data_IF_264080820305
#
_entry.id   IF_264080820305
#
_cell.length_a   1.000
_cell.length_b   1.000
_cell.length_c   1.000
_cell.angle_alpha   90.00
_cell.angle_beta   90.00
_cell.angle_gamma   90.00
#
_symmetry.space_group_name_H-M   'P 1'
#
loop_
_entity.id
_entity.type
_entity.pdbx_description
1 polymer ?
#
# COMPACT_ATOMS: atom_id res chain seq x y z
N UNK A 1 -1.84 -23.99 63.56
CA UNK A 1 -0.67 -23.66 63.61
C UNK A 1 0.40 -24.10 62.09
N UNK A 2 0.56 -23.18 61.66
CA UNK A 2 1.85 -23.13 61.07
C UNK A 2 2.27 -23.67 59.55
N UNK A 3 1.93 -23.00 58.46
CA UNK A 3 1.91 -23.33 56.72
C UNK A 3 3.65 -24.18 56.77
N UNK A 4 3.40 -24.34 55.87
CA UNK A 4 3.91 -24.22 54.16
C UNK A 4 3.77 -25.24 53.01
N UNK A 5 3.99 -23.93 51.97
CA UNK A 5 3.64 -25.02 50.71
C UNK A 5 5.46 -25.11 50.42
N UNK A 6 5.77 -26.52 49.57
CA UNK A 6 7.14 -26.14 48.48
C UNK A 6 7.11 -27.17 47.76
N UNK A 7 7.46 -26.83 46.41
CA UNK A 7 7.29 -27.39 44.95
C UNK A 7 8.25 -28.31 44.82
N UNK A 8 8.44 -29.06 43.62
CA UNK A 8 8.61 -29.60 42.45
C UNK A 8 8.43 -30.63 42.07
N UNK A 9 8.13 -30.40 40.92
CA UNK A 9 8.80 -30.28 39.45
C UNK A 9 9.17 -31.78 38.75
N UNK A 10 9.11 -32.23 37.41
CA UNK A 10 9.66 -32.27 36.32
C UNK A 10 9.21 -32.24 35.13
N UNK A 11 9.55 -31.05 34.36
CA UNK A 11 9.55 -31.21 33.05
C UNK A 11 9.78 -32.27 31.78
N UNK A 12 9.02 -32.81 30.98
CA UNK A 12 9.43 -34.34 30.24
C UNK A 12 8.10 -33.84 29.08
N UNK A 13 8.00 -33.01 27.69
CA UNK A 13 9.27 -32.91 26.78
C UNK A 13 8.76 -33.51 25.82
N UNK A 14 7.16 -33.70 25.30
CA UNK A 14 6.85 -33.62 23.97
C UNK A 14 7.37 -32.52 23.15
N UNK A 15 7.96 -32.71 22.38
CA UNK A 15 8.36 -32.03 21.23
C UNK A 15 7.22 -31.89 19.95
N UNK A 16 5.90 -31.44 19.93
CA UNK A 16 5.00 -31.42 19.15
C UNK A 16 6.36 -30.21 17.77
N UNK A 17 7.01 -31.26 16.99
CA UNK A 17 7.56 -30.61 15.89
C UNK A 17 6.59 -29.74 14.81
N UNK A 18 6.16 -28.69 15.36
CA UNK A 18 6.01 -27.69 14.55
C UNK A 18 6.99 -27.46 13.80
N UNK A 19 6.79 -27.89 12.03
CA UNK A 19 7.05 -27.93 11.25
C UNK A 19 7.20 -26.50 10.92
N UNK A 20 7.89 -26.05 10.61
CA UNK A 20 8.11 -23.94 10.14
C UNK A 20 7.58 -24.24 8.65
N UNK A 21 6.90 -24.51 8.79
CA UNK A 21 5.70 -23.67 7.32
C UNK A 21 4.80 -22.92 7.01
N UNK A 22 4.58 -21.82 8.05
CA UNK A 22 3.98 -21.00 8.46
C UNK A 22 3.67 -19.35 7.59
N UNK A 23 5.14 -19.44 6.98
CA UNK A 23 5.56 -18.02 6.72
C UNK A 23 5.77 -17.88 5.06
N UNK A 24 5.34 -18.85 4.39
CA UNK A 24 4.96 -19.00 3.26
C UNK A 24 3.64 -19.44 2.06
N UNK A 25 2.32 -18.62 2.68
CA UNK A 25 1.28 -18.79 1.71
C UNK A 25 0.99 -17.41 1.80
N UNK A 26 1.65 -17.13 0.52
CA UNK A 26 1.43 -15.20 0.47
C UNK A 26 0.36 -15.26 -0.12
N UNK A 27 -0.70 -15.20 0.41
CA UNK A 27 -2.58 -14.83 0.17
C UNK A 27 -2.71 -15.29 -1.46
N UNK A 28 -2.36 -16.22 -2.11
CA UNK A 28 -2.57 -16.72 -3.59
C UNK A 28 -4.12 -17.50 -2.87
N UNK A 29 -4.94 -16.73 -4.21
CA UNK A 29 -6.75 -17.00 -4.23
C UNK A 29 -7.00 -18.24 -5.65
N UNK A 30 -6.69 -19.16 -5.38
CA UNK A 30 -7.35 -19.99 -6.62
C UNK A 30 -7.71 -19.34 -8.07
N UNK A 31 -8.89 -18.86 -7.51
CA UNK A 31 -9.90 -18.15 -8.35
C UNK A 31 -9.45 -16.63 -8.89
N UNK A 32 -8.00 -16.17 -8.35
CA UNK A 32 -7.52 -14.79 -8.77
C UNK A 32 -6.57 -14.95 -10.17
N UNK A 33 -6.76 -14.51 -11.41
CA UNK A 33 -6.47 -14.86 -12.49
C UNK A 33 -5.34 -13.91 -12.57
N UNK A 34 -3.97 -14.12 -13.57
CA UNK A 34 -2.71 -13.82 -13.29
C UNK A 34 -2.64 -12.00 -13.52
N UNK A 35 -3.71 -11.49 -14.20
CA UNK A 35 -3.60 -9.67 -14.42
C UNK A 35 -3.92 -9.29 -12.96
N UNK A 36 -4.67 -10.02 -12.16
CA UNK A 36 -5.75 -9.26 -11.15
C UNK A 36 -4.52 -9.60 -10.20
N UNK A 37 -3.86 -10.50 -9.54
CA UNK A 37 -2.91 -11.21 -8.42
C UNK A 37 -2.36 -9.88 -7.99
N UNK A 38 -0.97 -9.13 -8.61
CA UNK A 38 -0.10 -8.26 -7.72
C UNK A 38 -0.76 -7.05 -7.28
N UNK A 39 -2.50 -6.89 -8.11
CA UNK A 39 -3.42 -5.80 -7.57
C UNK A 39 -4.08 -6.38 -6.23
N UNK A 40 -4.96 -7.46 -6.11
CA UNK A 40 -5.61 -8.12 -5.29
C UNK A 40 -4.77 -8.46 -3.86
N UNK A 41 -3.26 -9.35 -3.86
CA UNK A 41 -2.22 -9.22 -2.91
C UNK A 41 -1.87 -7.58 -1.98
N UNK A 42 -1.66 -6.69 -3.65
CA UNK A 42 -1.33 -5.38 -2.59
C UNK A 42 -2.58 -4.60 -1.68
N UNK A 43 -3.43 -5.13 -2.19
CA UNK A 43 -4.95 -4.23 -1.27
C UNK A 43 -5.10 -5.24 -0.15
N UNK A 44 -4.99 -6.69 -0.50
CA UNK A 44 -5.21 -7.56 0.93
C UNK A 44 -3.89 -7.32 1.89
N UNK A 45 -2.97 -6.79 1.64
CA UNK A 45 -1.79 -6.56 2.49
C UNK A 45 -1.62 -5.06 3.30
N UNK A 46 -2.44 -4.64 2.35
CA UNK A 46 -3.21 -3.14 2.50
C UNK A 46 -4.38 -3.17 3.51
N UNK A 47 -5.42 -4.34 4.16
CA UNK A 47 -6.18 -5.04 4.89
C UNK A 47 -7.74 -4.18 4.19
N UNK A 48 -7.15 -4.05 3.35
CA UNK A 48 -8.46 -3.34 1.98
C UNK A 48 -9.47 -4.37 1.78
N UNK A 49 -9.18 -5.29 1.45
CA UNK A 49 -9.54 -6.42 0.62
C UNK A 49 -9.27 -7.60 1.75
N UNK A 50 -10.05 -8.32 1.56
CA UNK A 50 -9.92 -10.14 2.17
C UNK A 50 -10.57 -11.19 0.84
N UNK A 51 -10.26 -12.44 1.31
CA UNK A 51 -10.64 -13.72 0.47
C UNK A 51 -12.17 -13.93 1.33
N UNK A 52 -12.78 -14.75 0.66
CA UNK A 52 -13.62 -15.34 1.72
C UNK A 52 -13.40 -16.71 2.35
N UNK A 53 -14.43 -17.07 3.29
CA UNK A 53 -14.24 -18.38 4.18
C UNK A 53 -13.57 -19.73 3.50
N UNK A 54 -13.92 -19.55 2.32
CA UNK A 54 -14.07 -21.06 1.62
C UNK A 54 -12.70 -21.07 0.71
N UNK A 55 -11.67 -19.64 0.88
CA UNK A 55 -10.26 -19.84 0.53
C UNK A 55 -10.44 -18.88 -0.83
N UNK A 56 -11.40 -18.45 -1.37
CA UNK A 56 -11.37 -17.80 -2.89
C UNK A 56 -11.89 -16.43 -2.49
N UNK A 57 -11.23 -15.45 -3.89
CA UNK A 57 -11.56 -13.83 -3.57
C UNK A 57 -12.59 -13.69 -4.14
N UNK A 58 -13.22 -14.59 -4.96
CA UNK A 58 -14.64 -14.06 -6.00
C UNK A 58 -14.46 -13.05 -6.76
N UNK A 59 -13.10 -13.58 -7.69
CA UNK A 59 -13.13 -12.67 -8.84
C UNK A 59 -13.80 -12.30 -9.79
N UNK A 60 -15.01 -12.92 -9.95
CA UNK A 60 -15.97 -12.93 -10.98
C UNK A 60 -17.46 -12.22 -10.49
N UNK A 61 -17.61 -12.08 -9.25
CA UNK A 61 -18.35 -11.45 -8.16
C UNK A 61 -18.36 -9.74 -8.75
N UNK A 62 -19.71 -9.54 -9.23
CA UNK A 62 -19.83 -8.21 -8.97
C UNK A 62 -20.12 -7.34 -7.78
N UNK A 63 -19.88 -6.64 -7.69
CA UNK A 63 -19.60 -5.60 -6.65
C UNK A 63 -20.47 -4.72 -6.65
N UNK A 64 -20.96 -4.89 -5.56
CA UNK A 64 -21.87 -3.68 -4.89
C UNK A 64 -21.45 -2.18 -4.49
N UNK A 65 -22.19 -1.02 -4.59
CA UNK A 65 -21.68 0.20 -4.71
C UNK A 65 -21.44 0.26 -3.01
N UNK A 66 -21.87 0.01 -2.09
CA UNK A 66 -21.40 0.20 -0.79
C UNK A 66 -19.74 -0.33 -0.48
N UNK A 67 -19.99 -1.87 -1.17
CA UNK A 67 -18.32 -2.17 -0.78
C UNK A 67 -17.31 -1.77 -1.63
N UNK A 68 -17.84 -0.97 -3.31
CA UNK A 68 -17.22 0.20 -3.81
C UNK A 68 -16.77 1.20 -2.97
N UNK A 69 -17.37 2.01 -1.95
CA UNK A 69 -17.60 2.78 -0.98
C UNK A 69 -16.16 1.93 0.53
N UNK A 70 -16.13 1.24 0.79
CA UNK A 70 -15.92 0.70 1.94
C UNK A 70 -14.01 0.36 1.07
N UNK A 71 -13.70 0.05 -0.16
CA UNK A 71 -12.86 -0.39 -0.73
C UNK A 71 -12.12 1.18 -1.25
N UNK A 72 -12.77 2.56 -1.66
CA UNK A 72 -12.27 2.98 -1.72
C UNK A 72 -11.78 4.01 -0.60
N UNK A 73 -12.70 4.12 0.57
CA UNK A 73 -12.18 4.86 2.08
C UNK A 73 -11.14 3.51 2.88
N UNK A 74 -10.93 2.93 2.58
CA UNK A 74 -9.77 1.95 2.97
C UNK A 74 -8.63 2.10 2.36
N UNK A 75 -8.66 1.95 1.18
CA UNK A 75 -7.29 2.17 0.38
C UNK A 75 -6.77 3.59 0.28
N UNK A 76 -7.76 4.53 0.65
CA UNK A 76 -7.06 6.29 0.88
C UNK A 76 -6.70 5.84 2.75
N UNK A 77 -7.02 4.72 3.29
CA UNK A 77 -6.41 5.35 4.66
C UNK A 77 -7.61 5.94 5.10
N UNK A 78 -9.21 6.69 4.93
CA UNK A 78 -9.34 7.48 5.49
C UNK A 78 -10.30 7.27 7.18
N UNK A 79 -10.37 7.89 8.17
CA UNK A 79 -10.49 7.04 9.61
C UNK A 79 -12.05 7.10 9.28
N UNK A 80 -12.70 6.27 9.35
CA UNK A 80 -13.96 5.16 9.60
C UNK A 80 -14.65 5.87 11.23
N UNK A 81 -15.51 6.54 11.14
CA UNK A 81 -16.15 6.81 11.86
C UNK A 81 -17.28 6.31 12.22
N UNK A 82 -17.59 4.88 13.05
CA UNK A 82 -18.64 3.93 13.05
C UNK A 82 -19.89 4.24 13.77
N UNK A 83 -20.45 5.87 14.02
CA UNK A 83 -21.78 6.28 13.90
C UNK A 83 -21.93 7.11 13.07
N UNK A 84 -21.32 7.34 11.98
CA UNK A 84 -21.32 8.05 11.11
C UNK A 84 -22.15 7.68 10.27
N UNK A 85 -23.30 9.24 9.71
CA UNK A 85 -24.20 8.61 8.97
C UNK A 85 -24.76 9.45 7.58
N UNK A 86 -24.71 9.27 6.52
CA UNK A 86 -24.74 9.98 5.04
C UNK A 86 -25.69 10.71 4.94
N UNK A 87 -25.74 11.43 4.21
CA UNK A 87 -27.41 12.06 3.76
C UNK A 87 -28.42 10.82 2.79
N UNK A 88 -28.01 10.30 2.56
CA UNK A 88 -28.82 9.10 1.64
C UNK A 88 -29.78 8.56 2.74
N UNK A 89 -31.00 8.33 2.71
CA UNK A 89 -31.96 7.77 3.18
C UNK A 89 -32.23 6.19 3.35
N UNK A 90 -31.65 5.63 2.15
CA UNK A 90 -31.79 4.53 1.94
C UNK A 90 -30.44 3.85 2.33
N UNK A 91 -29.47 4.45 3.14
CA UNK A 91 -28.33 4.36 3.73
C UNK A 91 -28.07 4.24 5.30
N UNK A 92 -28.77 4.74 5.55
CA UNK A 92 -28.74 5.18 7.42
C UNK A 92 -28.76 3.69 7.91
N UNK A 93 -29.29 2.80 7.59
CA UNK A 93 -29.08 1.20 8.20
C UNK A 93 -28.56 0.33 7.78
N UNK A 94 -27.69 0.34 7.30
CA UNK A 94 -26.53 -0.35 6.29
C UNK A 94 -25.41 -0.97 6.44
N UNK A 95 -25.06 -2.20 6.16
CA UNK A 95 -23.61 -2.45 6.90
C UNK A 95 -22.58 -1.70 6.42
N UNK A 96 -22.58 -1.18 5.30
CA UNK A 96 -22.02 0.25 4.89
C UNK A 96 -21.68 1.30 5.75
N UNK A 97 -22.89 1.48 5.86
CA UNK A 97 -23.10 3.13 6.53
C UNK A 97 -22.17 3.96 7.26
N UNK A 98 -20.79 3.70 7.51
CA UNK A 98 -20.51 4.16 8.15
C UNK A 98 -18.77 4.65 7.20
N UNK A 99 -19.12 3.80 6.19
CA UNK A 99 -18.17 4.00 4.65
C UNK A 99 -18.51 4.50 3.61
N UNK A 100 -20.03 4.52 3.45
CA UNK A 100 -20.91 5.44 2.85
C UNK A 100 -20.91 6.84 3.41
N UNK A 101 -20.92 7.48 4.61
CA UNK A 101 -21.08 8.40 4.91
C UNK A 101 -19.43 9.08 5.00
N UNK A 102 -17.91 8.20 5.15
CA UNK A 102 -16.86 8.90 4.78
C UNK A 102 -16.64 8.87 3.43
N UNK A 103 -17.17 8.09 2.57
CA UNK A 103 -16.71 8.76 1.01
C UNK A 103 -17.53 9.67 0.73
N UNK A 104 -18.74 10.27 1.12
CA UNK A 104 -19.90 11.20 0.85
C UNK A 104 -18.79 12.30 1.19
N UNK A 105 -18.47 12.69 2.95
CA UNK A 105 -17.75 13.40 3.35
C UNK A 105 -16.10 14.03 2.37
N UNK A 106 -15.63 12.98 2.25
CA UNK A 106 -14.30 13.09 1.31
C UNK A 106 -14.60 13.60 -0.38
N UNK A 107 -16.17 13.68 -0.56
CA UNK A 107 -16.63 14.20 -1.94
C UNK A 107 -16.16 12.68 -2.95
N UNK A 108 -16.09 11.34 -2.40
CA UNK A 108 -15.92 10.38 -3.44
C UNK A 108 -16.63 9.69 -4.00
N UNK A 109 -17.88 9.84 -3.85
CA UNK A 109 -19.67 9.48 -4.26
C UNK A 109 -20.53 10.76 -3.95
N UNK A 110 -21.42 10.24 -4.76
CA UNK A 110 -23.14 11.15 -5.09
C UNK A 110 -23.72 10.07 -4.86
N UNK A 111 -24.92 10.61 -4.44
CA UNK A 111 -26.14 9.43 -4.76
C UNK A 111 -26.81 9.92 -6.02
N UNK A 112 -27.83 8.92 -6.08
CA UNK A 112 -28.50 8.73 -7.64
C UNK A 112 -29.32 9.87 -7.76
N UNK A 113 -29.63 11.13 -6.37
CA UNK A 113 -30.52 12.17 -6.58
C UNK A 113 -31.51 11.74 -5.42
N UNK A 114 -32.52 13.00 -5.40
CA UNK A 114 -33.48 12.34 -4.59
C UNK A 114 -33.01 11.99 -3.10
N UNK A 115 -32.08 12.01 -2.46
CA UNK A 115 -31.23 11.33 -1.61
C UNK A 115 -31.12 9.67 -1.08
N UNK A 116 -30.89 9.50 -2.01
CA UNK A 116 -30.64 8.05 -2.67
C UNK A 116 -29.44 7.65 -3.05
N UNK A 117 -28.51 6.70 -2.74
CA UNK A 117 -27.49 6.07 -2.92
C UNK A 117 -27.41 4.65 -3.47
N UNK A 118 -28.22 3.82 -3.25
CA UNK A 118 -28.60 2.32 -3.80
C UNK A 118 -27.66 1.48 -3.14
N UNK A 119 -26.94 1.21 -1.79
CA UNK A 119 -26.15 0.67 -1.62
C UNK A 119 -25.43 -1.23 -1.89
N UNK A 120 -26.66 -1.36 -1.83
CA UNK A 120 -26.99 -2.80 -2.61
C UNK A 120 -26.78 -2.68 -4.08
N UNK A 121 -26.97 -1.79 -4.61
CA UNK A 121 -26.80 -2.05 -6.36
C UNK A 121 -25.64 -2.33 -7.19
N UNK A 122 -25.57 -2.90 -8.20
CA UNK A 122 -24.56 -3.50 -8.81
C UNK A 122 -23.54 -2.07 -9.05
N UNK A 123 -22.47 -1.89 -9.00
CA UNK A 123 -21.65 -0.86 -9.01
C UNK A 123 -20.95 -1.35 -10.98
N UNK A 124 -21.53 0.28 -12.14
CA UNK A 124 -21.10 0.31 -13.07
C UNK A 124 -19.34 0.87 -13.48
N UNK A 125 -18.85 0.46 -14.38
CA UNK A 125 -17.34 0.89 -14.90
C UNK A 125 -17.45 2.19 -14.84
N UNK A 126 -18.54 3.01 -15.16
CA UNK A 126 -18.50 4.71 -15.31
C UNK A 126 -18.80 5.05 -13.31
N UNK A 127 -19.45 4.29 -12.47
CA UNK A 127 -19.76 4.87 -11.64
C UNK A 127 -17.99 4.53 -10.76
N UNK A 128 -17.46 2.96 -10.61
CA UNK A 128 -16.31 2.95 -9.81
C UNK A 128 -15.28 3.82 -10.63
N UNK A 129 -15.33 4.36 -12.26
CA UNK A 129 -14.11 5.60 -12.48
C UNK A 129 -14.24 6.82 -12.04
N UNK A 130 -15.65 7.14 -11.85
CA UNK A 130 -16.08 7.91 -11.12
C UNK A 130 -15.55 8.34 -9.42
N UNK A 131 -15.87 7.10 -8.76
CA UNK A 131 -15.04 7.16 -7.78
C UNK A 131 -13.61 7.37 -7.75
N UNK A 132 -13.07 6.97 -8.60
CA UNK A 132 -11.47 6.26 -8.19
C UNK A 132 -11.02 8.15 -8.77
N UNK A 133 -11.37 8.84 -9.48
CA UNK A 133 -11.02 10.00 -10.30
C UNK A 133 -11.63 10.96 -8.64
N UNK A 134 -12.55 11.52 -8.14
CA UNK A 134 -13.16 11.49 -7.20
C UNK A 134 -12.02 11.25 -6.15
N UNK A 135 -11.95 9.74 -5.39
CA UNK A 135 -11.16 9.78 -4.25
C UNK A 135 -10.05 10.12 -5.05
N UNK A 136 -8.96 10.44 -6.04
CA UNK A 136 -7.64 10.50 -6.02
C UNK A 136 -7.17 11.93 -6.54
N UNK A 137 -7.94 12.50 -6.80
CA UNK A 137 -8.03 14.26 -7.77
C UNK A 137 -7.46 14.26 -8.69
N UNK A 138 -8.02 13.55 -9.88
CA UNK A 138 -7.05 12.95 -11.15
C UNK A 138 -7.85 14.09 -12.16
N UNK A 139 -8.76 14.24 -11.55
CA UNK A 139 -9.39 15.67 -12.73
C UNK A 139 -8.59 16.59 -13.92
N UNK A 140 -7.36 17.05 -12.94
CA UNK A 140 -6.46 18.10 -13.32
C UNK A 140 -5.47 17.36 -13.72
N UNK A 141 -5.33 15.53 -13.93
CA UNK A 141 -4.00 14.96 -14.54
C UNK A 141 -4.45 14.57 -15.73
N UNK A 142 -5.49 15.08 -16.76
CA UNK A 142 -5.68 14.61 -17.93
C UNK A 142 -5.40 15.85 -18.89
N UNK A 143 -5.00 15.60 -19.51
CA UNK A 143 -3.61 16.35 -20.72
C UNK A 143 -4.92 16.68 -21.93
N UNK A 144 -5.99 15.40 -22.18
CA UNK A 144 -6.61 15.94 -23.10
C UNK A 144 -7.82 16.13 -23.01
N UNK A 145 -8.57 17.59 -23.30
CA UNK A 145 -9.63 18.18 -22.80
C UNK A 145 -10.68 17.79 -23.68
N UNK A 146 -11.15 16.02 -23.64
CA UNK A 146 -12.92 16.08 -23.97
C UNK A 146 -13.25 15.37 -24.97
N UNK A 147 -12.13 14.73 -25.99
CA UNK A 147 -12.75 13.70 -27.12
C UNK A 147 -13.14 12.57 -26.76
N UNK A 148 -14.06 12.18 -26.95
CA UNK A 148 -14.20 10.48 -26.10
C UNK A 148 -13.61 9.82 -27.38
N UNK A 149 -12.73 8.79 -27.23
CA UNK A 149 -12.37 7.81 -27.77
C UNK A 149 -12.93 6.88 -28.46
N UNK A 150 -14.17 6.60 -27.60
CA UNK A 150 -14.94 5.25 -27.34
C UNK A 150 -16.44 5.77 -27.91
N UNK A 151 -17.47 5.27 -29.05
CA UNK A 151 -18.29 5.71 -29.24
C UNK A 151 -19.50 5.60 -28.23
N UNK A 152 -19.65 4.51 -27.27
CA UNK A 152 -20.38 4.81 -26.33
C UNK A 152 -20.18 5.33 -25.36
N UNK A 153 -19.14 6.09 -25.01
CA UNK A 153 -19.12 7.35 -24.03
C UNK A 153 -19.49 8.42 -24.41
N UNK A 154 -19.94 8.87 -25.50
CA UNK A 154 -20.29 10.34 -26.30
C UNK A 154 -21.53 10.38 -25.98
N UNK A 155 -21.65 11.40 -24.60
CA UNK A 155 -22.67 11.66 -23.86
C UNK A 155 -23.40 10.81 -23.09
N UNK A 156 -22.68 9.98 -22.59
CA UNK A 156 -22.42 9.62 -21.38
C UNK A 156 -21.81 10.35 -19.79
N UNK A 157 -22.82 10.04 -19.13
CA UNK A 157 -22.73 11.34 -17.65
C UNK A 157 -21.22 10.69 -17.25
N UNK A 158 -20.70 9.27 -17.27
CA UNK A 158 -19.28 9.17 -16.67
C UNK A 158 -18.49 9.68 -17.74
N UNK A 159 -18.52 10.07 -18.94
CA UNK A 159 -17.52 10.19 -19.86
C UNK A 159 -16.08 10.94 -19.64
N UNK A 160 -16.35 12.11 -18.91
CA UNK A 160 -15.35 12.94 -17.97
C UNK A 160 -14.26 11.87 -17.34
N UNK A 161 -14.88 11.04 -16.44
CA UNK A 161 -14.20 10.64 -15.49
C UNK A 161 -13.66 9.40 -16.31
N UNK A 162 -13.82 8.32 -17.12
CA UNK A 162 -13.58 7.51 -17.88
C UNK A 162 -12.28 8.13 -18.76
N UNK A 163 -12.43 9.24 -19.43
CA UNK A 163 -11.67 9.79 -20.43
C UNK A 163 -10.17 10.12 -19.84
N UNK A 164 -10.43 10.52 -18.05
CA UNK A 164 -9.53 10.41 -17.51
C UNK A 164 -8.50 9.05 -17.13
N UNK A 165 -9.55 8.39 -16.50
CA UNK A 165 -8.36 7.05 -16.78
C UNK A 165 -8.17 6.14 -17.96
N UNK A 166 -8.33 6.43 -19.07
CA UNK A 166 -8.05 6.31 -20.24
C UNK A 166 -7.03 6.73 -20.54
N UNK A 167 -6.67 8.28 -20.40
CA UNK A 167 -5.15 8.94 -20.16
C UNK A 167 -4.32 7.94 -19.40
N UNK A 168 -4.37 8.12 -18.17
CA UNK A 168 -3.55 7.74 -17.18
C UNK A 168 -3.34 6.50 -17.80
N UNK A 169 -3.83 5.20 -18.34
CA UNK A 169 -3.74 4.17 -18.47
C UNK A 169 -3.86 2.84 -17.57
N UNK A 170 -5.09 3.60 -16.79
CA UNK A 170 -5.27 2.83 -15.57
C UNK A 170 -6.93 2.27 -15.82
N UNK A 171 -7.54 2.32 -16.61
CA UNK A 171 -8.74 1.93 -17.39
C UNK A 171 -8.69 1.88 -18.60
N UNK A 172 -8.55 0.95 -19.70
CA UNK A 172 -8.59 0.98 -20.75
C UNK A 172 -9.84 0.17 -21.41
N UNK A 173 -10.28 0.53 -22.52
CA UNK A 173 -11.57 0.32 -23.30
C UNK A 173 -11.76 -1.34 -23.12
N UNK A 174 -12.34 -1.79 -23.79
CA UNK A 174 -12.24 -3.66 -24.21
C UNK A 174 -12.65 -3.49 -26.37
N UNK A 175 -12.53 -4.31 -26.67
CA UNK A 175 -12.72 -4.92 -27.78
C UNK A 175 -14.07 -4.05 -28.68
N UNK A 176 -15.13 -4.41 -27.57
CA UNK A 176 -16.32 -4.31 -27.90
C UNK A 176 -16.68 -2.58 -26.72
N UNK A 177 -15.90 -1.73 -27.03
CA UNK A 177 -16.18 -0.11 -26.22
C UNK A 177 -15.54 0.01 -25.27
N UNK A 178 -15.83 0.95 -24.53
CA UNK A 178 -15.94 0.87 -22.71
C UNK A 178 -16.20 0.47 -22.32
N UNK A 179 -17.87 -0.10 -22.55
CA UNK A 179 -18.89 -0.57 -21.38
C UNK A 179 -19.05 0.50 -20.61
N UNK A 180 -20.00 1.63 -20.53
CA UNK A 180 -19.58 2.09 -19.23
C UNK A 180 -20.77 1.83 -18.26
N UNK A 181 -22.05 1.27 -18.72
CA UNK A 181 -22.82 0.34 -17.75
C UNK A 181 -22.65 -1.00 -17.86
N UNK A 182 -21.50 -1.26 -18.32
CA UNK A 182 -21.51 -2.78 -17.53
C UNK A 182 -20.76 -2.91 -15.86
N UNK A 183 -21.36 -3.73 -15.66
CA UNK A 183 -21.14 -4.13 -13.90
C UNK A 183 -19.73 -4.40 -13.82
N UNK A 184 -18.99 -4.08 -12.76
CA UNK A 184 -17.34 -4.51 -12.87
C UNK A 184 -17.50 -5.66 -11.60
N UNK A 185 -16.55 -6.56 -12.05
CA UNK A 185 -16.16 -7.87 -11.34
C UNK A 185 -15.12 -6.89 -9.78
N UNK A 186 -15.00 -8.28 -8.88
CA UNK A 186 -14.38 -7.73 -7.74
C UNK A 186 -12.82 -7.42 -8.11
N UNK A 187 -12.48 -8.56 -8.80
CA UNK A 187 -11.23 -8.39 -9.27
C UNK A 187 -10.30 -7.16 -10.29
N UNK A 188 -11.72 -6.84 -10.76
CA UNK A 188 -11.60 -5.43 -12.01
C UNK A 188 -11.41 -4.41 -10.88
N UNK A 189 -12.27 -4.63 -10.04
CA UNK A 189 -12.64 -3.12 -8.96
C UNK A 189 -10.99 -3.27 -7.95
N UNK A 190 -10.59 -4.39 -7.16
CA UNK A 190 -9.20 -4.70 -6.88
C UNK A 190 -8.28 -4.13 -7.84
N UNK A 191 -7.83 -4.08 -9.13
CA UNK A 191 -7.05 -4.07 -10.60
C UNK A 191 -7.38 -2.17 -10.56
N UNK A 192 -8.36 -1.50 -10.52
CA UNK A 192 -8.61 -0.59 -10.63
C UNK A 192 -7.96 0.45 -9.13
N UNK A 193 -8.64 0.13 -8.26
CA UNK A 193 -8.20 0.62 -7.03
C UNK A 193 -7.13 0.70 -6.55
N UNK A 194 -6.36 -0.79 -6.62
CA UNK A 194 -4.73 -0.59 -6.54
C UNK A 194 -3.22 -0.44 -7.66
N UNK A 195 -4.23 0.01 -8.96
CA UNK A 195 -3.42 0.66 -10.04
C UNK A 195 -3.52 1.89 -9.63
N UNK A 196 -5.09 2.58 -9.55
CA UNK A 196 -4.70 3.72 -8.91
C UNK A 196 -4.23 4.30 -7.61
N UNK A 197 -3.69 3.95 -6.69
CA UNK A 197 -3.12 3.88 -5.78
C UNK A 197 -1.73 3.71 -5.52
N UNK A 198 -1.61 2.85 -6.21
CA UNK A 198 0.18 2.32 -6.30
C UNK A 198 0.46 4.13 -7.24
N UNK A 199 -0.16 4.34 -8.53
CA UNK A 199 0.21 5.65 -9.18
C UNK A 199 0.27 7.05 -8.24
N UNK A 200 -0.17 7.00 -7.39
CA UNK A 200 0.04 8.18 -6.57
C UNK A 200 1.24 7.99 -5.89
N UNK A 201 2.01 6.95 -5.18
CA UNK A 201 3.41 6.47 -4.94
C UNK A 201 4.43 6.30 -5.85
N UNK A 202 4.04 6.19 -7.25
CA UNK A 202 4.35 5.97 -8.25
C UNK A 202 5.21 7.60 -8.90
N UNK A 203 4.32 8.39 -8.48
CA UNK A 203 4.42 9.75 -8.59
C UNK A 203 5.06 11.42 -7.39
N UNK A 204 4.86 10.03 -6.26
CA UNK A 204 5.80 10.70 -5.03
C UNK A 204 6.41 9.67 -4.94
N UNK A 205 7.94 9.42 -5.00
CA UNK A 205 8.71 8.32 -4.84
C UNK A 205 8.97 8.22 -3.78
N UNK A 206 9.35 6.69 -2.95
CA UNK A 206 8.64 6.34 -2.17
C UNK A 206 9.98 6.13 -1.63
N UNK A 207 11.01 6.04 -2.07
CA UNK A 207 12.75 6.37 -1.50
C UNK A 207 13.06 8.28 -1.16
N UNK A 208 11.47 9.01 -1.77
CA UNK A 208 11.99 10.07 -1.29
C UNK A 208 12.05 10.84 0.17
N UNK A 209 13.09 11.39 0.41
CA UNK A 209 12.77 11.47 2.40
C UNK A 209 13.18 10.62 3.10
N UNK A 210 14.13 9.15 2.75
CA UNK A 210 14.08 8.20 3.10
C UNK A 210 15.72 7.99 3.55
N UNK A 211 16.40 8.05 4.69
CA UNK A 211 17.50 8.01 5.11
C UNK A 211 17.88 6.81 5.50
N UNK A 212 19.39 6.34 4.69
CA UNK A 212 19.82 5.23 4.86
C UNK A 212 21.21 5.98 5.81
N UNK A 213 21.32 5.17 6.64
CA UNK A 213 23.11 5.36 7.66
C UNK A 213 23.86 3.93 7.47
N UNK A 214 24.42 4.35 7.00
CA UNK A 214 26.05 3.24 6.55
C UNK A 214 26.79 3.22 7.69
N UNK A 215 27.06 2.63 8.98
CA UNK A 215 28.11 2.09 9.50
C UNK A 215 29.32 1.23 8.91
N UNK A 216 30.52 2.18 8.23
CA UNK A 216 31.74 1.37 8.16
C UNK A 216 32.67 1.12 9.35
N UNK A 217 32.26 0.14 9.63
CA UNK A 217 32.71 -0.27 11.09
C UNK A 217 34.00 -0.69 11.58
N UNK A 218 34.51 0.07 12.15
CA UNK A 218 35.89 -1.01 13.01
C UNK A 218 35.81 -0.15 14.76
N UNK A 219 35.93 -1.29 14.96
CA UNK A 219 35.33 -1.49 16.86
C UNK A 219 36.66 -0.10 17.65
N UNK A 220 37.27 0.47 17.38
CA UNK A 220 38.07 1.15 18.09
C UNK A 220 39.39 1.29 17.58
N UNK A 221 40.54 0.59 18.14
CA UNK A 221 41.82 0.71 17.71
C UNK A 221 42.28 -1.07 16.99
N UNK A 222 41.16 -1.43 17.09
CA UNK A 222 41.19 -3.12 16.07
C UNK A 222 40.76 -2.55 14.94
N UNK A 223 41.74 -2.88 14.00
CA UNK A 223 41.59 -2.59 12.77
C UNK A 223 40.53 -3.78 11.87
N UNK A 224 40.61 -4.73 12.52
CA UNK A 224 40.07 -5.72 12.25
C UNK A 224 41.06 -7.07 11.89
N UNK A 225 40.92 -7.80 11.30
CA UNK A 225 41.63 -8.66 10.16
C UNK A 225 42.56 -8.15 8.90
N UNK A 226 44.03 -7.81 9.49
CA UNK A 226 44.84 -7.45 8.20
C UNK A 226 45.19 -8.63 7.32
N UNK A 227 44.71 -8.55 5.76
CA UNK A 227 45.22 -9.53 5.00
C UNK A 227 45.80 -9.00 4.20
N UNK A 228 46.99 -9.64 3.59
CA UNK A 228 47.72 -9.21 2.86
C UNK A 228 48.42 -7.79 2.67
N UNK A 229 48.58 -6.63 3.82
CA UNK A 229 48.73 -5.50 4.16
C UNK A 229 47.85 -4.75 3.64
N UNK A 230 46.45 -4.99 4.26
CA UNK A 230 45.32 -4.07 3.72
C UNK A 230 44.84 -4.23 4.89
N UNK A 231 44.47 -3.45 6.04
CA UNK A 231 43.48 -3.79 6.90
C UNK A 231 42.16 -3.52 6.46
N UNK A 232 41.65 -4.29 7.49
CA UNK A 232 39.94 -4.61 7.15
C UNK A 232 38.98 -3.11 7.43
N UNK A 233 39.42 -2.37 8.33
CA UNK A 233 39.08 -1.42 8.38
C UNK A 233 39.40 -0.15 7.19
N UNK A 234 40.11 -0.12 6.27
CA UNK A 234 40.29 0.45 5.34
C UNK A 234 39.41 -0.26 4.57
N UNK A 235 39.14 -1.33 4.07
CA UNK A 235 38.36 -2.16 3.06
C UNK A 235 36.58 -1.84 3.42
N UNK A 236 36.64 -1.82 4.59
CA UNK A 236 35.09 -1.55 5.26
C UNK A 236 34.66 0.04 4.90
N UNK A 237 35.66 0.84 5.22
CA UNK A 237 35.53 2.26 5.05
C UNK A 237 35.64 2.65 3.33
N UNK A 238 36.33 2.10 2.42
CA UNK A 238 36.31 2.51 0.91
C UNK A 238 34.73 1.47 0.65
N UNK A 239 34.31 0.76 0.67
CA UNK A 239 33.19 -0.29 0.21
C UNK A 239 32.11 0.60 0.91
N UNK A 240 32.11 1.56 1.86
CA UNK A 240 30.97 1.74 2.12
C UNK A 240 30.89 3.53 1.76
N UNK A 241 31.85 3.76 1.51
CA UNK A 241 32.00 4.88 0.29
C UNK A 241 31.72 5.07 -0.87
N UNK A 242 31.90 3.86 -1.46
CA UNK A 242 31.60 3.29 -3.01
C UNK A 242 29.82 3.38 -2.67
N UNK A 243 29.22 2.57 -1.82
CA UNK A 243 28.32 2.32 -1.48
C UNK A 243 27.11 3.50 -1.41
N UNK A 244 27.56 4.46 -1.34
CA UNK A 244 26.88 6.02 -0.91
C UNK A 244 27.05 6.52 -2.04
N UNK A 245 27.85 6.35 -2.87
CA UNK A 245 28.34 7.22 -4.07
C UNK A 245 27.21 6.44 -4.97
N UNK A 246 27.17 4.68 -5.28
CA UNK A 246 26.11 4.24 -6.02
C UNK A 246 24.55 4.40 -5.50
N UNK A 247 24.52 5.00 -4.23
CA UNK A 247 23.17 4.87 -3.95
C UNK A 247 22.97 6.43 -3.61
N UNK A 248 23.44 7.43 -4.04
CA UNK A 248 23.32 8.61 -4.26
C UNK A 248 23.08 9.23 -5.26
N UNK A 249 23.72 8.43 -6.42
CA UNK A 249 23.89 8.63 -8.20
C UNK A 249 22.67 7.56 -8.16
N UNK A 250 21.80 6.79 -7.85
CA UNK A 250 20.99 5.52 -9.12
C UNK A 250 19.65 5.72 -7.90
N UNK A 251 19.74 6.43 -6.58
CA UNK A 251 18.44 6.29 -5.95
C UNK A 251 18.10 8.10 -4.88
N UNK A 252 17.04 8.45 -4.26
CA UNK A 252 16.85 9.72 -3.83
C UNK A 252 16.88 9.35 -2.28
N UNK A 253 17.36 8.06 -1.92
CA UNK A 253 18.06 8.46 -0.72
C UNK A 253 18.64 9.39 -0.26
N UNK A 254 18.55 10.21 0.77
CA UNK A 254 19.54 10.71 1.46
C UNK A 254 20.37 9.51 2.45
N UNK A 255 21.68 9.28 2.19
CA UNK A 255 22.88 8.31 2.57
C UNK A 255 23.58 9.11 3.72
N UNK A 256 24.10 8.92 4.83
CA UNK A 256 24.66 9.39 5.90
C UNK A 256 25.69 8.40 6.22
N UNK A 257 26.68 8.77 6.77
CA UNK A 257 28.22 7.53 7.15
C UNK A 257 28.20 8.16 8.62
N UNK A 258 28.28 7.03 9.34
CA UNK A 258 28.88 7.32 10.47
C UNK A 258 30.24 7.60 10.74
N UNK A 259 30.64 7.87 10.13
CA UNK A 259 32.22 8.10 9.26
C UNK A 259 32.55 8.42 7.96
N UNK A 260 33.03 9.04 8.03
CA UNK A 260 34.18 9.57 6.45
C UNK A 260 35.61 8.96 6.55
N UNK A 261 36.47 9.03 7.61
CA UNK A 261 37.77 9.52 7.53
C UNK A 261 38.02 8.09 8.45
N UNK A 262 39.00 7.43 8.43
CA UNK A 262 39.77 6.30 9.07
C UNK A 262 40.63 7.16 10.60
N UNK A 263 39.81 8.53 10.89
CA UNK A 263 40.03 9.18 11.88
C UNK A 263 39.59 9.19 13.25
N UNK A 264 40.19 9.28 14.22
CA UNK A 264 39.32 9.51 15.48
C UNK A 264 38.96 10.77 15.78
N UNK A 265 37.58 11.47 16.03
CA UNK A 265 37.40 12.53 17.35
C UNK A 265 38.14 12.40 18.65
N UNK A 266 39.25 13.48 18.75
CA UNK A 266 39.96 13.38 20.11
C UNK A 266 39.66 12.87 21.51
N UNK A 267 38.37 12.66 21.57
CA UNK A 267 38.01 12.22 22.81
C UNK A 267 37.53 10.20 23.12
N UNK A 268 37.15 10.05 24.22
CA UNK A 268 37.16 8.62 25.01
C UNK A 268 36.01 7.97 23.41
N UNK A 269 36.25 6.30 23.82
CA UNK A 269 35.74 5.78 22.42
C UNK A 269 33.87 5.62 22.75
N UNK A 270 33.63 6.20 23.72
CA UNK A 270 31.97 6.46 24.40
C UNK A 270 31.26 7.84 23.47
N UNK A 271 32.27 8.45 23.82
CA UNK A 271 31.71 10.28 23.02
C UNK A 271 32.85 10.08 22.09
N UNK A 272 33.18 9.24 21.20
CA UNK A 272 33.26 9.26 19.58
C UNK A 272 31.74 8.58 19.28
N UNK A 273 31.72 7.34 19.76
CA UNK A 273 30.53 6.86 18.93
C UNK A 273 29.17 7.53 18.74
N UNK A 274 28.71 8.28 20.32
CA UNK A 274 27.71 9.10 20.24
C UNK A 274 27.73 10.80 19.40
N UNK A 275 28.81 11.03 19.36
CA UNK A 275 29.21 11.67 17.89
C UNK A 275 29.19 11.59 16.70
N UNK A 276 29.22 10.39 16.68
CA UNK A 276 29.33 9.73 15.38
C UNK A 276 27.85 9.34 14.97
N UNK A 277 26.85 9.59 16.18
CA UNK A 277 25.19 8.59 15.82
C UNK A 277 24.60 9.97 16.10
N UNK A 278 25.41 11.37 15.92
CA UNK A 278 24.42 12.55 16.44
C UNK A 278 23.12 12.56 15.42
N UNK A 279 23.60 12.46 14.24
CA UNK A 279 22.40 12.68 13.60
C UNK A 279 21.28 11.51 13.15
N UNK A 280 21.31 10.34 13.75
CA UNK A 280 20.84 9.42 14.39
C UNK A 280 19.45 9.41 14.46
N UNK A 281 18.68 10.32 14.68
CA UNK A 281 17.19 10.15 15.78
C UNK A 281 15.98 9.56 15.22
#
# INVERSE_FOLDING_TARGET
MKNKLIATGILAGSLLSYSSSIFADIHKFPDVPAWADKSVTYLVDKQVLNGYPDGTFGSNDTLDRASAATIMTKALGIHIDLNAKPSFKDSQNHWGTPYIAAAEKAGIIKGEGNGIFNPSGKVTRAAMATMLVNAYKLQNKSTNSGQSKFQDLKGHWGEKFANTLIDLKILVGTDNGWQPNRFITRAEAAQLAAKTDMLQYSQSNPLENKTIIIDPGHGGEDPGKNTKGLPESKIVLDTSLRLQQLLEKHTPFTVLLTREFDTRPRHDQKSSLQERVKFAK
#
